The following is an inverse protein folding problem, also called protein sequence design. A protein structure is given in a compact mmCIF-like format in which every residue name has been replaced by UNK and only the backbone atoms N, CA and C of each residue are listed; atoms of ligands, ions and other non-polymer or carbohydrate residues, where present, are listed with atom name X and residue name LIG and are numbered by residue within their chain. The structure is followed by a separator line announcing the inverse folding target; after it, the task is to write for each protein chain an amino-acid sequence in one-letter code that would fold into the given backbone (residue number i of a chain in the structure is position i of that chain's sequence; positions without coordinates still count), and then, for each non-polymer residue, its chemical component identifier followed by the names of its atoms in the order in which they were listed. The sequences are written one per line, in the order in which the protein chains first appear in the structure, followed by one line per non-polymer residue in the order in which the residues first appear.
data_IF_884849292636
#
_entry.id   IF_884849292636
#
_cell.length_a   1.000
_cell.length_b   1.000
_cell.length_c   1.000
_cell.angle_alpha   90.00
_cell.angle_beta   90.00
_cell.angle_gamma   90.00
#
_symmetry.space_group_name_H-M   'P 1'
#
loop_
_entity.id
_entity.type
_entity.pdbx_description
1 polymer ?
#
# COMPACT_ATOMS: atom_id res chain seq x y z
N UNK A 1 -37.42 -24.17 -43.94
CA UNK A 1 -39.32 -24.56 -43.72
C UNK A 1 -39.12 -24.04 -42.16
N UNK A 2 -39.32 -23.28 -41.26
CA UNK A 2 -39.36 -22.82 -39.69
C UNK A 2 -39.43 -24.27 -39.20
N UNK A 3 -38.84 -24.19 -37.86
CA UNK A 3 -38.79 -25.50 -37.36
C UNK A 3 -39.26 -24.84 -35.46
N UNK A 4 -40.50 -25.28 -34.71
CA UNK A 4 -41.17 -24.56 -33.66
C UNK A 4 -41.22 -25.64 -32.81
N UNK A 5 -41.20 -25.77 -31.31
CA UNK A 5 -40.92 -25.91 -30.60
C UNK A 5 -42.70 -26.41 -30.36
N UNK A 6 -42.88 -27.10 -30.56
CA UNK A 6 -44.91 -27.91 -30.11
C UNK A 6 -44.77 -29.00 -28.97
N UNK A 7 -45.49 -29.23 -28.35
CA UNK A 7 -45.50 -30.27 -27.04
C UNK A 7 -44.36 -30.62 -26.90
N UNK A 8 -43.30 -29.78 -26.46
CA UNK A 8 -42.01 -30.71 -26.09
C UNK A 8 -40.42 -31.41 -27.16
N UNK A 9 -41.56 -31.18 -28.69
CA UNK A 9 -40.47 -31.37 -29.70
C UNK A 9 -40.43 -30.55 -30.76
N UNK A 10 -39.52 -30.26 -31.33
CA UNK A 10 -39.14 -29.55 -33.04
C UNK A 10 -39.71 -29.92 -33.96
N UNK A 11 -41.02 -29.29 -34.31
CA UNK A 11 -41.95 -29.78 -35.45
C UNK A 11 -42.25 -28.64 -36.58
N UNK A 12 -41.74 -29.03 -38.10
CA UNK A 12 -42.03 -27.99 -38.65
C UNK A 12 -43.12 -27.37 -38.83
N UNK A 13 -43.54 -25.91 -38.62
CA UNK A 13 -44.38 -25.13 -38.37
C UNK A 13 -45.45 -25.56 -39.71
N UNK A 14 -45.11 -26.10 -41.09
CA UNK A 14 -46.16 -26.33 -41.99
C UNK A 14 -47.13 -27.82 -41.64
N UNK A 15 -46.86 -28.86 -40.98
CA UNK A 15 -47.34 -29.55 -40.64
C UNK A 15 -48.33 -29.45 -39.45
N UNK A 16 -48.31 -28.48 -38.69
CA UNK A 16 -49.58 -28.37 -37.72
C UNK A 16 -50.69 -27.74 -38.15
N UNK A 17 -51.49 -27.41 -37.51
CA UNK A 17 -52.97 -26.93 -37.68
C UNK A 17 -52.82 -25.41 -37.21
N UNK A 18 -53.63 -24.29 -37.84
CA UNK A 18 -53.54 -23.04 -37.85
C UNK A 18 -53.38 -22.53 -36.68
N UNK A 19 -54.01 -23.10 -35.48
CA UNK A 19 -54.28 -22.81 -34.41
C UNK A 19 -52.93 -23.17 -33.27
N UNK A 20 -52.30 -24.23 -33.51
CA UNK A 20 -51.32 -24.89 -32.86
C UNK A 20 -49.84 -24.00 -33.65
N UNK A 21 -49.89 -23.70 -34.88
CA UNK A 21 -49.00 -22.75 -35.28
C UNK A 21 -49.40 -21.39 -34.84
N UNK A 22 -50.25 -20.73 -34.41
CA UNK A 22 -50.29 -19.04 -34.02
C UNK A 22 -49.47 -19.23 -32.36
N UNK A 23 -50.08 -20.44 -31.44
CA UNK A 23 -50.00 -20.75 -29.89
C UNK A 23 -48.02 -20.97 -30.10
N UNK A 24 -47.39 -21.73 -31.42
CA UNK A 24 -45.97 -22.10 -30.82
C UNK A 24 -44.94 -20.99 -31.31
N UNK A 25 -45.50 -19.90 -32.18
CA UNK A 25 -45.16 -18.66 -32.72
C UNK A 25 -45.35 -17.66 -31.24
N UNK A 26 -46.51 -17.59 -30.79
CA UNK A 26 -46.39 -16.56 -29.94
C UNK A 26 -45.69 -17.39 -28.34
N UNK A 27 -45.57 -18.27 -28.43
CA UNK A 27 -44.88 -19.06 -27.03
C UNK A 27 -43.09 -18.52 -27.43
N UNK A 28 -42.68 -19.11 -28.77
CA UNK A 28 -41.26 -18.62 -29.33
C UNK A 28 -41.43 -16.81 -29.15
N UNK A 29 -42.21 -16.34 -29.44
CA UNK A 29 -42.18 -14.72 -29.28
C UNK A 29 -42.34 -14.25 -27.83
N UNK A 30 -43.04 -14.98 -26.91
CA UNK A 30 -43.04 -14.27 -25.61
C UNK A 30 -41.58 -14.97 -25.03
N UNK A 31 -41.32 -16.11 -25.41
CA UNK A 31 -40.14 -16.53 -24.63
C UNK A 31 -38.75 -15.30 -25.34
N UNK A 32 -38.54 -15.28 -26.47
CA UNK A 32 -37.76 -14.07 -26.55
C UNK A 32 -37.66 -13.00 -25.87
N UNK A 33 -39.08 -11.97 -26.21
CA UNK A 33 -39.51 -10.79 -25.71
C UNK A 33 -39.03 -10.82 -23.97
N UNK A 34 -39.45 -11.91 -23.27
CA UNK A 34 -39.45 -12.20 -21.71
C UNK A 34 -37.63 -12.00 -21.74
N UNK A 35 -37.11 -12.88 -22.16
CA UNK A 35 -35.33 -12.52 -22.23
C UNK A 35 -34.81 -11.53 -22.32
N UNK A 36 -35.58 -10.73 -23.96
CA UNK A 36 -34.91 -9.76 -24.12
C UNK A 36 -34.95 -8.65 -22.45
N UNK A 37 -35.94 -8.49 -22.38
CA UNK A 37 -36.75 -7.33 -21.05
C UNK A 37 -35.79 -7.88 -19.82
N UNK A 38 -35.67 -9.28 -19.54
CA UNK A 38 -34.41 -9.73 -18.52
C UNK A 38 -33.36 -8.61 -18.62
N UNK A 39 -32.26 -9.18 -19.88
CA UNK A 39 -31.48 -8.70 -20.31
C UNK A 39 -31.13 -7.15 -20.10
N UNK A 40 -32.41 -6.84 -20.53
CA UNK A 40 -32.58 -4.81 -20.83
C UNK A 40 -32.58 -4.85 -19.43
N UNK A 41 -33.36 -5.59 -18.22
CA UNK A 41 -32.92 -4.94 -17.18
C UNK A 41 -31.74 -5.08 -16.38
N UNK A 42 -31.15 -6.10 -16.24
CA UNK A 42 -29.58 -6.34 -16.05
C UNK A 42 -28.66 -5.44 -16.36
N UNK A 43 -28.87 -4.81 -17.68
CA UNK A 43 -27.89 -3.96 -18.29
C UNK A 43 -28.22 -2.63 -17.64
N UNK A 44 -29.63 -2.17 -17.09
CA UNK A 44 -29.94 -1.23 -16.57
C UNK A 44 -29.14 -1.01 -15.27
N UNK A 45 -29.46 -2.38 -14.62
CA UNK A 45 -28.57 -1.75 -13.23
C UNK A 45 -27.30 -2.26 -13.02
N UNK A 46 -26.76 -2.56 -14.06
CA UNK A 46 -25.24 -2.70 -14.41
C UNK A 46 -24.71 -0.97 -14.55
N UNK A 47 -25.66 -0.32 -15.51
CA UNK A 47 -25.07 0.85 -16.03
C UNK A 47 -25.07 1.66 -14.64
N UNK A 48 -26.37 1.78 -13.94
CA UNK A 48 -26.76 2.79 -12.53
C UNK A 48 -25.42 2.19 -11.84
N UNK A 49 -25.17 1.22 -11.60
CA UNK A 49 -24.10 0.62 -10.85
C UNK A 49 -22.86 1.19 -10.88
N UNK A 50 -22.52 0.92 -12.68
CA UNK A 50 -21.16 2.06 -12.85
C UNK A 50 -21.02 3.37 -13.01
N UNK A 51 -22.48 3.69 -12.99
CA UNK A 51 -22.29 5.51 -12.62
C UNK A 51 -22.00 5.90 -11.09
N UNK A 52 -22.30 5.31 -10.58
CA UNK A 52 -22.60 5.29 -9.04
C UNK A 52 -20.74 4.72 -8.60
N UNK A 53 -20.55 3.73 -9.07
CA UNK A 53 -18.50 3.53 -8.66
C UNK A 53 -17.81 4.41 -9.39
N UNK A 54 -18.50 4.90 -10.63
CA UNK A 54 -17.60 6.20 -11.16
C UNK A 54 -17.30 7.63 -10.45
N UNK A 55 -18.76 7.75 -10.03
CA UNK A 55 -18.78 9.24 -9.25
C UNK A 55 -17.87 8.91 -7.76
N UNK A 56 -17.83 7.50 -7.62
CA UNK A 56 -17.36 7.31 -5.85
C UNK A 56 -15.57 7.40 -6.08
N UNK A 57 -15.39 6.78 -7.58
CA UNK A 57 -14.15 7.50 -7.65
C UNK A 57 -13.45 8.18 -8.21
N UNK A 58 -14.24 9.40 -8.75
CA UNK A 58 -14.21 10.80 -9.09
C UNK A 58 -13.71 11.73 -7.51
N UNK A 59 -14.71 11.69 -6.85
CA UNK A 59 -14.76 11.89 -5.15
C UNK A 59 -13.55 11.24 -4.43
N UNK A 60 -13.05 10.08 -4.78
CA UNK A 60 -11.71 9.63 -4.14
C UNK A 60 -10.90 9.88 -4.57
N UNK A 61 -10.96 10.28 -5.81
CA UNK A 61 -9.22 10.82 -6.81
C UNK A 61 -9.28 12.15 -6.17
N UNK A 62 -10.05 12.95 -5.83
CA UNK A 62 -10.09 14.62 -5.21
C UNK A 62 -9.82 14.62 -3.85
N UNK A 63 -10.20 13.15 -3.09
CA UNK A 63 -9.77 13.71 -1.73
C UNK A 63 -8.53 13.06 -1.53
N UNK A 64 -7.44 12.35 -2.06
CA UNK A 64 -6.43 11.42 -1.99
C UNK A 64 -5.27 12.73 -2.42
N UNK A 65 -5.74 13.43 -4.14
CA UNK A 65 -4.94 14.52 -3.82
C UNK A 65 -5.11 15.45 -2.79
N UNK A 66 -5.65 16.01 -2.27
CA UNK A 66 -5.25 16.91 -0.99
C UNK A 66 -4.88 15.78 0.06
N UNK A 67 -4.95 15.01 0.64
CA UNK A 67 -4.66 14.08 1.56
C UNK A 67 -3.31 13.77 1.08
N UNK A 68 -2.43 13.41 -0.02
CA UNK A 68 -0.91 13.41 -0.08
C UNK A 68 -0.40 14.88 -0.37
N UNK A 69 -1.37 15.83 -0.50
CA UNK A 69 -0.46 17.14 -0.56
C UNK A 69 -0.15 17.65 0.82
N UNK A 70 -1.28 17.23 1.86
CA UNK A 70 -1.50 17.58 3.13
C UNK A 70 0.07 16.41 3.99
N UNK A 71 -0.03 15.41 3.42
CA UNK A 71 1.34 14.72 4.10
C UNK A 71 2.20 15.03 2.87
N UNK A 72 2.54 15.24 2.04
CA UNK A 72 4.03 15.82 1.76
C UNK A 72 4.36 17.14 2.22
N UNK A 73 3.70 17.85 2.44
CA UNK A 73 4.01 19.45 3.42
C UNK A 73 4.13 19.23 4.40
N UNK A 74 3.43 18.37 4.90
CA UNK A 74 4.15 17.66 6.81
C UNK A 74 5.39 17.03 6.39
N UNK A 75 5.38 16.11 5.60
CA UNK A 75 6.73 16.08 6.06
C UNK A 75 8.38 16.51 5.58
N UNK A 76 7.61 17.76 4.65
CA UNK A 76 8.44 18.34 4.11
C UNK A 76 9.41 19.40 5.54
N UNK A 77 8.39 19.95 6.15
CA UNK A 77 8.23 20.58 7.18
C UNK A 77 9.27 19.82 8.25
N UNK A 78 8.70 18.77 8.64
CA UNK A 78 9.26 17.77 9.63
C UNK A 78 11.13 17.65 9.01
N UNK A 79 11.46 17.00 8.21
CA UNK A 79 12.72 17.27 7.62
C UNK A 79 13.00 18.39 7.82
N UNK A 80 12.86 19.69 7.44
CA UNK A 80 13.65 21.40 7.63
C UNK A 80 13.78 21.46 9.02
N UNK A 81 13.42 21.08 9.72
CA UNK A 81 12.98 21.07 11.50
C UNK A 81 14.47 19.89 11.79
N UNK A 82 14.67 18.26 10.79
CA UNK A 82 15.29 17.83 11.65
C UNK A 82 16.97 18.36 10.96
N UNK A 83 16.84 18.86 9.91
CA UNK A 83 18.30 19.51 8.98
C UNK A 83 18.22 20.98 9.54
N UNK A 84 17.94 21.31 10.33
CA UNK A 84 17.72 22.79 11.75
C UNK A 84 18.90 22.24 13.25
N UNK A 85 18.38 21.08 13.36
CA UNK A 85 18.86 19.84 14.45
C UNK A 85 19.96 19.52 14.43
N UNK A 86 20.08 19.25 13.19
CA UNK A 86 21.31 18.47 13.01
C UNK A 86 22.28 19.54 12.86
N UNK A 87 22.22 20.60 12.10
CA UNK A 87 22.97 21.22 11.45
C UNK A 87 23.57 22.00 12.97
N UNK A 88 22.55 22.88 13.94
CA UNK A 88 23.04 23.20 15.37
C UNK A 88 23.77 22.30 16.28
N UNK A 89 23.41 20.70 16.03
CA UNK A 89 24.21 19.76 16.79
C UNK A 89 25.90 19.74 15.98
N UNK A 90 25.74 19.85 15.44
CA UNK A 90 26.89 19.76 14.50
C UNK A 90 28.22 21.00 14.46
N UNK A 91 27.12 22.12 14.73
CA UNK A 91 27.93 23.17 15.12
C UNK A 91 28.33 23.37 16.58
N UNK A 92 27.88 22.78 17.64
CA UNK A 92 28.16 22.71 19.01
C UNK A 92 28.96 21.69 19.07
N UNK A 93 29.36 20.10 18.64
CA UNK A 93 30.01 19.44 18.74
C UNK A 93 31.35 19.76 18.26
N UNK A 94 31.60 20.80 16.76
CA UNK A 94 32.37 21.22 16.32
C UNK A 94 33.43 22.21 17.16
N UNK A 95 32.49 23.08 18.00
CA UNK A 95 32.91 23.95 19.23
C UNK A 95 33.74 23.63 20.57
N UNK A 96 33.04 22.22 20.61
CA UNK A 96 34.02 21.09 21.84
C UNK A 96 34.72 21.14 21.07
N UNK A 97 35.52 20.22 20.03
CA UNK A 97 35.98 19.82 19.23
C UNK A 97 37.58 21.44 19.81
N UNK A 98 36.92 22.58 19.10
CA UNK A 98 38.00 23.16 18.99
C UNK A 98 38.22 23.82 20.50
N UNK A 99 37.27 23.77 22.10
CA UNK A 99 37.34 23.93 22.87
C UNK A 99 38.28 22.93 23.58
N UNK A 100 37.89 22.00 23.36
CA UNK A 100 38.94 20.74 23.89
C UNK A 100 40.34 20.70 23.72
N UNK A 101 40.63 21.39 22.50
CA UNK A 101 42.15 21.22 22.04
C UNK A 101 42.20 20.29 21.41
N UNK A 102 41.92 19.55 20.48
CA UNK A 102 41.98 18.62 19.80
C UNK A 102 42.39 18.86 18.74
N UNK A 103 43.47 19.83 18.44
CA UNK A 103 43.83 19.54 17.02
C UNK A 103 44.91 19.38 16.27
N UNK A 104 45.22 18.53 17.20
CA UNK A 104 46.84 17.73 16.82
C UNK A 104 46.83 16.34 16.71
N UNK A 105 45.55 15.81 16.93
CA UNK A 105 45.61 13.84 17.02
C UNK A 105 44.38 13.38 16.26
N UNK A 106 43.48 14.18 15.20
CA UNK A 106 42.20 13.66 14.85
C UNK A 106 42.67 13.05 13.85
N UNK A 107 43.04 11.98 13.07
CA UNK A 107 43.91 11.02 12.50
C UNK A 107 44.23 10.17 13.13
N UNK A 108 44.81 9.66 14.64
CA UNK A 108 45.26 9.10 15.30
C UNK A 108 44.56 8.71 16.70
N UNK A 109 43.62 9.35 17.26
CA UNK A 109 42.92 8.91 18.54
C UNK A 109 41.49 9.63 18.13
N UNK A 110 40.69 8.93 17.84
CA UNK A 110 38.98 8.98 19.22
C UNK A 110 39.40 7.35 19.40
N UNK A 111 39.98 6.58 20.21
CA UNK A 111 39.58 5.94 20.78
C UNK A 111 38.72 5.58 21.91
N UNK A 112 38.41 6.76 22.85
CA UNK A 112 37.78 6.95 23.53
C UNK A 112 36.14 7.06 23.02
N UNK A 113 35.92 7.66 22.62
CA UNK A 113 34.13 7.11 21.71
C UNK A 113 33.94 6.02 21.03
N UNK A 114 35.47 5.31 20.26
CA UNK A 114 35.08 3.59 19.70
C UNK A 114 35.35 3.17 20.81
N UNK A 115 35.72 2.97 21.89
CA UNK A 115 35.56 1.85 23.33
C UNK A 115 34.18 2.39 23.67
N UNK A 116 33.91 3.62 24.28
CA UNK A 116 32.50 3.33 24.65
C UNK A 116 31.54 2.72 23.87
N UNK A 117 31.61 3.06 22.15
CA UNK A 117 30.83 2.46 21.60
C UNK A 117 30.71 1.00 21.28
N UNK A 118 31.83 0.66 21.21
CA UNK A 118 32.43 -0.78 21.17
C UNK A 118 32.12 -1.58 22.61
N UNK A 119 31.64 -1.10 23.86
CA UNK A 119 31.70 -1.63 24.48
C UNK A 119 30.45 -1.65 25.04
N UNK A 120 29.49 -0.98 24.58
CA UNK A 120 28.01 -0.38 24.47
C UNK A 120 27.25 -1.79 23.30
N UNK A 121 28.42 -2.05 22.29
CA UNK A 121 27.83 -3.32 20.88
C UNK A 121 28.37 -4.03 21.86
N UNK A 122 29.54 -4.56 22.92
CA UNK A 122 29.58 -5.87 23.40
C UNK A 122 28.82 -6.11 23.81
N UNK A 123 28.60 -5.09 25.39
CA UNK A 123 26.80 -5.35 26.01
C UNK A 123 26.15 -6.31 25.57
N UNK A 124 25.63 -5.32 24.38
CA UNK A 124 24.19 -5.42 23.92
C UNK A 124 24.30 -6.96 23.09
N UNK A 125 25.31 -7.55 22.63
CA UNK A 125 25.58 -8.89 22.26
C UNK A 125 26.28 -10.35 23.04
N UNK A 126 26.57 -9.74 24.69
CA UNK A 126 26.39 -10.53 25.55
C UNK A 126 25.05 -10.80 25.97
N UNK A 127 25.35 -12.58 25.90
CA UNK A 127 24.15 -13.50 25.96
C UNK A 127 24.60 -13.95 27.59
N UNK A 128 23.18 -14.41 27.93
CA UNK A 128 23.66 -15.78 29.22
C UNK A 128 24.48 -17.09 29.15
N UNK A 129 24.63 -17.25 27.65
CA UNK A 129 25.83 -17.97 27.56
C UNK A 129 27.19 -18.44 27.08
N UNK A 130 27.73 -17.14 27.42
CA UNK A 130 28.70 -16.44 26.51
C UNK A 130 30.19 -15.96 28.00
N UNK A 131 31.16 -15.98 27.58
CA UNK A 131 32.19 -15.83 28.63
C UNK A 131 32.09 -14.25 28.94
N UNK A 132 32.15 -14.20 30.45
CA UNK A 132 32.05 -12.92 30.74
C UNK A 132 33.66 -11.65 30.66
N UNK A 133 32.69 -10.79 30.35
CA UNK A 133 34.15 -9.46 29.86
C UNK A 133 34.46 -9.02 31.18
N UNK A 134 36.01 -9.33 30.46
CA UNK A 134 37.01 -8.82 31.43
C UNK A 134 37.60 -7.45 30.89
N UNK A 135 37.68 -6.81 31.98
CA UNK A 135 38.67 -5.54 32.21
C UNK A 135 40.19 -5.45 32.31
N UNK A 136 41.06 -4.83 31.52
CA UNK A 136 42.31 -5.24 32.01
C UNK A 136 42.60 -3.53 32.62
N UNK A 137 42.38 -3.51 34.07
CA UNK A 137 42.85 -2.70 34.66
C UNK A 137 44.70 -2.26 34.86
N UNK A 138 45.21 -1.70 33.76
CA UNK A 138 45.89 -1.13 34.16
C UNK A 138 46.21 0.53 34.43
N UNK A 139 46.38 0.36 35.91
CA UNK A 139 46.92 1.92 36.95
C UNK A 139 48.01 1.59 37.01
N UNK A 140 49.12 1.89 36.53
CA UNK A 140 50.62 2.23 36.83
C UNK A 140 50.73 2.76 38.15
N UNK A 141 50.97 2.21 39.42
CA UNK A 141 51.57 2.76 40.69
C UNK A 141 52.47 3.53 40.26
N UNK A 142 52.84 4.62 40.74
CA UNK A 142 54.24 5.48 39.97
C UNK A 142 54.38 5.23 41.94
N UNK A 143 55.89 4.88 41.97
CA UNK A 143 56.26 5.11 43.40
C UNK A 143 57.80 5.32 42.84
#
# INVERSE_FOLDING_TARGET
TELVQSRGKFTRIAVLGRGEQIEALHAQFQAIHTNLASKLAEVRTELEMAEIEKETFRRLSEHEAKSINKRVSRLQEEVRQQEARERELQEVHGKLKERDGFYFLVDLVVPDQHWKLEQLELRNKATVGAEPVQYNNNQAVEV
#
